data_IF_032005880138
#
_entry.id   IF_032005880138
#
_cell.length_a   1.000
_cell.length_b   1.000
_cell.length_c   1.000
_cell.angle_alpha   90.00
_cell.angle_beta   90.00
_cell.angle_gamma   90.00
#
_symmetry.space_group_name_H-M   'P 1'
#
loop_
_entity.id
_entity.type
_entity.pdbx_description
1 polymer ?
#
# COMPACT_ATOMS: atom_id res chain seq x y z
N UNK A 1 -14.43 -11.18 1.29
CA UNK A 1 -14.54 -10.75 -0.49
C UNK A 1 -13.02 -10.96 -0.42
N UNK A 2 -12.42 -11.50 -1.38
CA UNK A 2 -10.88 -11.62 -1.43
C UNK A 2 -10.31 -11.45 -3.18
N UNK A 3 -9.37 -10.91 -2.87
CA UNK A 3 -8.63 -10.17 -4.32
C UNK A 3 -7.14 -10.96 -4.47
N UNK A 4 -6.83 -11.77 -5.37
CA UNK A 4 -5.54 -12.12 -5.75
C UNK A 4 -5.04 -11.43 -7.03
N UNK A 5 -3.57 -11.69 -6.95
CA UNK A 5 -2.39 -10.95 -7.76
C UNK A 5 -1.41 -12.41 -7.81
N UNK A 6 -0.61 -11.92 -9.17
CA UNK A 6 0.29 -12.59 -9.00
C UNK A 6 2.17 -11.95 -9.45
N UNK A 7 1.54 -10.54 -9.42
CA UNK A 7 2.51 -9.17 -8.96
C UNK A 7 3.99 -9.53 -8.40
N UNK A 8 4.48 -7.98 -8.47
CA UNK A 8 5.92 -8.56 -7.87
C UNK A 8 5.67 -8.48 -5.63
N UNK A 9 4.32 -8.10 -5.56
CA UNK A 9 3.53 -7.98 -3.97
C UNK A 9 4.16 -6.53 -3.75
N UNK A 10 3.69 -6.37 -2.47
CA UNK A 10 4.08 -5.03 -1.95
C UNK A 10 5.27 -5.50 -1.09
N UNK A 11 6.13 -4.79 -0.63
CA UNK A 11 7.38 -4.95 -0.33
C UNK A 11 7.21 -5.10 1.62
N UNK A 12 8.10 -6.43 2.20
CA UNK A 12 7.62 -6.74 3.32
C UNK A 12 9.44 -6.03 4.14
N UNK A 13 10.18 -5.18 3.52
CA UNK A 13 11.07 -5.01 3.99
C UNK A 13 10.87 -4.00 5.05
N UNK A 14 11.70 -3.82 6.00
CA UNK A 14 11.75 -2.76 7.28
C UNK A 14 11.82 -1.28 6.46
N UNK A 15 10.82 -0.17 6.11
CA UNK A 15 11.47 1.18 5.93
C UNK A 15 12.05 2.13 6.96
N UNK A 16 13.25 2.31 6.80
CA UNK A 16 13.51 2.44 7.99
C UNK A 16 13.56 4.00 8.63
N UNK A 17 12.92 5.08 7.88
CA UNK A 17 12.15 6.05 8.52
C UNK A 17 11.36 5.98 9.63
N UNK A 18 10.33 4.82 9.13
CA UNK A 18 9.24 4.64 10.23
C UNK A 18 9.04 3.55 11.23
N UNK A 19 10.94 2.26 11.21
CA UNK A 19 10.92 1.22 11.52
C UNK A 19 10.15 0.42 11.66
N UNK A 20 9.14 -0.06 10.10
CA UNK A 20 8.33 -0.68 9.89
C UNK A 20 8.07 -1.04 8.41
N UNK A 21 7.52 -2.43 8.69
CA UNK A 21 7.48 -3.09 7.02
C UNK A 21 6.43 -2.40 6.24
N UNK A 22 7.10 -2.11 4.88
CA UNK A 22 6.52 -1.25 3.72
C UNK A 22 4.68 -1.61 3.83
N UNK A 23 4.54 -3.05 4.07
CA UNK A 23 2.92 -3.51 3.85
C UNK A 23 2.43 -3.05 4.71
N UNK A 24 3.10 -2.62 6.24
CA UNK A 24 2.39 -1.88 7.50
C UNK A 24 2.11 -0.46 7.21
N UNK A 25 3.13 0.07 6.44
CA UNK A 25 2.91 1.56 6.64
C UNK A 25 1.75 2.20 5.56
N UNK A 26 1.36 1.15 4.04
CA UNK A 26 0.32 1.46 3.17
C UNK A 26 -0.55 0.76 3.84
N UNK A 27 -0.79 0.00 4.69
CA UNK A 27 -2.06 -0.08 5.44
C UNK A 27 -2.63 0.66 6.63
N UNK A 28 -1.63 1.23 7.22
CA UNK A 28 -1.79 2.21 8.02
C UNK A 28 -1.90 3.34 8.28
N UNK A 29 -1.19 3.94 7.18
CA UNK A 29 -0.94 5.40 7.12
C UNK A 29 -1.45 6.34 5.92
N UNK A 30 -2.07 7.20 6.21
CA UNK A 30 -2.82 7.54 4.42
C UNK A 30 -1.62 8.51 3.76
N UNK A 31 -1.71 8.70 2.27
CA UNK A 31 -0.62 9.03 1.41
C UNK A 31 0.49 8.70 1.21
N UNK A 32 0.16 6.82 1.74
CA UNK A 32 1.80 5.91 1.94
C UNK A 32 1.14 5.20 0.45
N UNK A 33 2.54 4.97 -0.44
CA UNK A 33 2.98 4.58 -1.64
C UNK A 33 3.79 4.94 -2.35
N UNK A 34 4.28 3.76 -3.40
CA UNK A 34 5.09 4.51 -4.53
C UNK A 34 4.59 4.57 -5.99
N UNK A 35 3.41 5.03 -5.94
CA UNK A 35 2.65 5.72 -6.72
C UNK A 35 2.75 6.99 -7.24
N UNK A 36 3.51 7.60 -6.25
CA UNK A 36 3.98 9.21 -6.68
C UNK A 36 5.26 9.16 -7.36
N UNK A 37 5.24 10.37 -8.25
CA UNK A 37 6.41 10.83 -8.31
C UNK A 37 6.81 9.77 -10.20
N UNK A 38 6.16 8.96 -10.51
CA UNK A 38 6.42 8.48 -11.52
C UNK A 38 7.02 6.95 -11.82
N UNK A 39 8.26 6.93 -10.59
CA UNK A 39 9.19 6.08 -10.69
C UNK A 39 8.82 4.39 -9.95
N UNK A 40 7.82 4.15 -9.18
CA UNK A 40 7.05 3.04 -9.05
C UNK A 40 6.16 2.65 -9.89
N UNK A 41 5.50 3.06 -10.90
CA UNK A 41 4.78 2.43 -11.58
C UNK A 41 4.55 4.07 -12.89
N UNK A 42 5.07 3.66 -14.01
CA UNK A 42 5.35 4.72 -14.84
C UNK A 42 4.07 5.08 -15.68
N UNK A 43 2.92 4.60 -15.54
CA UNK A 43 1.34 4.32 -15.71
C UNK A 43 0.33 3.98 -14.86
N UNK A 44 -0.25 4.27 -14.08
CA UNK A 44 -1.34 3.86 -12.75
C UNK A 44 -2.44 4.31 -12.61
N UNK A 45 -3.94 3.74 -12.18
CA UNK A 45 -4.44 5.03 -12.10
C UNK A 45 -4.67 5.07 -10.72
N UNK A 46 -3.93 4.67 -10.01
CA UNK A 46 -4.23 4.82 -8.47
C UNK A 46 -3.22 6.28 -8.04
N UNK A 47 -3.28 6.94 -7.48
CA UNK A 47 -2.27 8.40 -7.44
C UNK A 47 -2.66 8.36 -5.83
N UNK A 48 -3.36 8.82 -5.32
CA UNK A 48 -3.59 9.32 -3.72
C UNK A 48 -3.07 8.56 -2.79
N UNK A 49 -2.33 7.23 -2.76
CA UNK A 49 -2.06 6.73 -1.33
C UNK A 49 -2.85 6.10 -0.35
N UNK A 50 -4.26 6.23 -0.71
CA UNK A 50 -5.12 6.57 0.14
C UNK A 50 -5.94 4.80 0.49
N UNK A 51 -6.29 4.30 -0.99
CA UNK A 51 -6.97 3.23 -1.30
C UNK A 51 -7.31 1.84 -0.22
N UNK A 52 -5.94 1.54 -0.39
CA UNK A 52 -5.28 0.10 0.55
C UNK A 52 -5.84 0.73 2.24
N UNK A 53 -5.28 1.70 2.73
CA UNK A 53 -5.35 2.46 4.02
C UNK A 53 -7.15 2.17 4.42
N UNK A 54 -7.86 2.54 3.63
CA UNK A 54 -9.37 3.15 3.76
C UNK A 54 -10.26 2.06 3.40
N UNK A 55 -9.79 0.86 2.53
CA UNK A 55 -10.40 -0.68 2.77
C UNK A 55 -10.04 -1.06 3.83
N UNK A 56 -8.88 -1.02 4.55
CA UNK A 56 -8.41 -1.78 5.95
C UNK A 56 -9.29 -0.73 7.11
N UNK A 57 -9.25 0.39 6.89
CA UNK A 57 -9.78 1.26 8.80
C UNK A 57 -11.57 1.00 7.99
N UNK A 58 -12.50 0.85 6.87
CA UNK A 58 -13.59 0.16 6.74
C UNK A 58 -14.44 -1.41 7.06
N UNK A 59 -12.92 -1.92 7.19
CA UNK A 59 -13.00 -3.52 7.46
C UNK A 59 -13.28 -4.04 8.41
N UNK A 60 -13.77 -4.68 9.66
CA UNK A 60 -13.97 -5.23 10.77
C UNK A 60 -12.72 -6.14 10.92
N UNK A 61 -12.19 -6.28 9.83
CA UNK A 61 -11.34 -7.69 9.65
C UNK A 61 -10.49 -7.13 8.39
N UNK A 62 -9.38 -7.71 7.85
CA UNK A 62 -8.82 -7.82 6.58
C UNK A 62 -7.49 -8.46 6.75
N UNK A 63 -7.89 -9.53 5.74
CA UNK A 63 -7.09 -11.14 6.19
C UNK A 63 -5.83 -11.41 4.74
#
# INVERSE_FOLDING_TARGET
VTVVDNGRGIPVKKVERFNKPAVEIVLTKLHAGAKFGGEGYKVSGGLHGVGISVVNALSEKLR
#
